data_IF_784422483264
#
_entry.id   IF_784422483264
#
_cell.length_a   1.000
_cell.length_b   1.000
_cell.length_c   1.000
_cell.angle_alpha   90.00
_cell.angle_beta   90.00
_cell.angle_gamma   90.00
#
_symmetry.space_group_name_H-M   'P 1'
#
loop_
_entity.id
_entity.type
_entity.pdbx_description
1 polymer ?
#
# COMPACT_ATOMS: atom_id res chain seq x y z
N UNK A 1 35.77 -11.21 2.33
CA UNK A 1 35.83 -9.84 2.58
C UNK A 1 34.41 -9.66 2.24
N UNK A 2 33.34 -8.77 3.47
CA UNK A 2 32.15 -8.02 2.64
C UNK A 2 32.36 -7.44 1.98
N UNK A 3 32.02 -7.16 0.62
CA UNK A 3 31.89 -6.25 -0.23
C UNK A 3 30.41 -4.92 0.42
N UNK A 4 30.30 -3.71 0.25
CA UNK A 4 29.93 -3.13 0.66
C UNK A 4 29.28 -1.81 -0.47
N UNK A 5 28.59 -1.72 -1.24
CA UNK A 5 27.56 -0.79 -1.52
C UNK A 5 27.30 0.33 -0.89
N UNK A 6 28.01 2.04 -0.88
CA UNK A 6 27.21 2.84 -0.53
C UNK A 6 26.78 3.81 -1.72
N UNK A 7 25.67 4.04 -1.69
CA UNK A 7 24.95 5.17 -3.09
C UNK A 7 23.90 5.82 -2.29
N UNK A 8 24.48 6.69 -2.81
CA UNK A 8 23.09 7.69 -2.26
C UNK A 8 21.41 7.82 -3.22
N UNK A 9 21.79 7.28 -4.57
CA UNK A 9 20.66 7.41 -5.70
C UNK A 9 21.14 5.66 -6.66
N UNK A 10 20.29 5.47 -6.98
CA UNK A 10 20.13 4.05 -8.14
C UNK A 10 19.16 4.24 -8.70
N UNK A 11 19.85 4.43 -10.02
CA UNK A 11 18.79 5.11 -11.04
C UNK A 11 18.77 3.44 -12.48
N UNK A 12 17.67 3.30 -13.19
CA UNK A 12 18.23 2.33 -14.25
C UNK A 12 18.33 3.32 -15.50
N UNK A 13 19.50 2.64 -16.00
CA UNK A 13 19.86 3.30 -17.16
C UNK A 13 18.94 3.20 -18.67
N UNK A 14 18.37 2.25 -18.86
CA UNK A 14 18.43 1.57 -20.59
C UNK A 14 16.59 1.49 -19.98
N UNK A 15 15.92 1.04 -18.72
CA UNK A 15 14.43 1.06 -19.25
C UNK A 15 13.70 0.76 -18.02
N UNK A 16 12.45 1.75 -17.64
CA UNK A 16 11.50 1.42 -16.31
C UNK A 16 12.01 -0.25 -16.09
N UNK A 17 12.03 -0.28 -14.70
CA UNK A 17 12.41 -1.48 -13.87
C UNK A 17 13.33 -1.99 -14.49
N UNK A 18 14.35 -1.81 -15.04
CA UNK A 18 15.98 -2.31 -15.29
C UNK A 18 17.09 -2.74 -14.59
N UNK A 19 16.55 -2.46 -13.22
CA UNK A 19 17.59 -3.14 -12.34
C UNK A 19 17.11 -4.11 -11.70
N UNK A 20 17.84 -4.86 -11.67
CA UNK A 20 17.50 -6.73 -10.99
C UNK A 20 18.31 -6.93 -10.22
N UNK A 21 18.17 -7.73 -9.05
CA UNK A 21 18.59 -7.75 -7.67
C UNK A 21 18.42 -9.35 -7.87
N UNK A 22 19.72 -10.01 -8.53
CA UNK A 22 20.41 -11.37 -8.37
C UNK A 22 20.52 -12.24 -7.10
N UNK A 23 20.09 -13.30 -6.65
CA UNK A 23 20.08 -14.20 -5.67
C UNK A 23 21.73 -14.77 -5.69
N UNK A 24 22.11 -15.13 -4.61
CA UNK A 24 23.14 -15.60 -4.27
C UNK A 24 22.97 -17.38 -5.09
N UNK A 25 24.53 -17.59 -6.29
CA UNK A 25 24.56 -18.62 -6.96
C UNK A 25 24.12 -18.05 -8.28
N UNK A 26 23.36 -16.72 -8.80
CA UNK A 26 23.06 -16.57 -9.51
C UNK A 26 22.44 -17.03 -10.38
N UNK A 27 21.04 -17.94 -10.32
CA UNK A 27 20.38 -18.82 -10.64
C UNK A 27 19.17 -17.91 -11.04
N UNK A 28 18.91 -16.96 -9.53
CA UNK A 28 17.23 -16.17 -10.41
C UNK A 28 17.73 -14.43 -9.99
N UNK A 29 16.90 -13.81 -10.90
CA UNK A 29 17.15 -12.50 -10.64
C UNK A 29 15.52 -11.71 -10.47
N UNK A 30 15.47 -10.87 -9.36
CA UNK A 30 14.14 -10.45 -8.82
C UNK A 30 14.02 -8.82 -9.32
N UNK A 31 13.25 -8.16 -9.93
CA UNK A 31 13.26 -6.96 -10.50
C UNK A 31 13.17 -5.85 -9.35
N UNK A 32 13.52 -5.17 -9.22
CA UNK A 32 14.24 -4.52 -7.57
C UNK A 32 13.28 -3.45 -7.27
N UNK A 33 12.33 -3.13 -8.77
CA UNK A 33 11.03 -1.99 -8.35
C UNK A 33 10.02 -3.10 -7.75
N UNK A 34 9.51 -4.05 -8.45
CA UNK A 34 8.38 -5.07 -8.56
C UNK A 34 8.67 -5.35 -6.62
N UNK A 35 9.86 -5.39 -6.34
CA UNK A 35 9.99 -5.85 -4.94
C UNK A 35 9.81 -4.94 -3.79
N UNK A 36 9.69 -3.59 -4.22
CA UNK A 36 9.50 -1.95 -3.00
C UNK A 36 8.03 -2.09 -3.06
N UNK A 37 7.38 -1.65 -1.90
CA UNK A 37 6.62 -1.19 -1.74
C UNK A 37 6.34 0.42 -2.53
N UNK A 38 5.05 0.68 -3.61
CA UNK A 38 5.00 1.85 -4.44
C UNK A 38 4.06 3.29 -3.47
N UNK A 39 3.63 2.31 -2.31
CA UNK A 39 2.74 3.32 -1.60
C UNK A 39 2.23 2.30 -0.30
N UNK A 40 2.49 3.05 0.97
CA UNK A 40 2.41 2.77 2.11
C UNK A 40 1.55 3.57 3.12
N UNK A 41 0.36 3.16 3.86
CA UNK A 41 0.09 4.62 4.59
C UNK A 41 -0.81 3.78 6.26
N UNK A 42 -0.41 4.56 6.75
CA UNK A 42 -1.56 4.28 7.93
C UNK A 42 -2.06 5.39 8.29
N UNK A 43 -3.69 5.05 8.41
CA UNK A 43 -4.65 5.78 8.70
C UNK A 43 -5.70 5.65 9.47
N UNK A 44 -5.71 6.64 10.32
CA UNK A 44 -7.12 6.51 11.26
C UNK A 44 -8.59 7.20 10.71
N UNK A 45 -9.16 6.29 11.13
CA UNK A 45 -10.86 6.82 10.54
C UNK A 45 -11.63 6.61 12.03
N UNK A 46 -11.25 6.93 12.96
CA UNK A 46 -12.59 6.60 13.94
C UNK A 46 -12.97 7.66 14.51
N UNK A 47 -13.19 8.46 13.31
CA UNK A 47 -13.67 10.41 13.56
C UNK A 47 -14.84 10.23 12.65
N UNK A 48 -14.63 9.42 11.65
CA UNK A 48 -15.74 9.16 10.23
C UNK A 48 -14.82 10.05 9.19
N UNK A 49 -13.57 10.56 9.45
CA UNK A 49 -12.78 11.20 8.25
C UNK A 49 -11.88 10.64 8.70
N UNK A 50 -11.18 9.83 7.29
CA UNK A 50 -9.44 9.32 7.00
C UNK A 50 -8.77 10.46 7.43
N UNK A 51 -7.50 9.77 8.30
CA UNK A 51 -6.59 11.02 8.25
C UNK A 51 -5.27 10.09 8.46
N UNK A 52 -4.77 10.85 7.37
CA UNK A 52 -2.97 10.24 7.43
C UNK A 52 -2.28 10.11 8.60
N UNK A 53 -1.43 9.08 9.48
CA UNK A 53 -0.87 9.71 10.46
C UNK A 53 0.72 9.37 9.64
N UNK A 54 0.73 8.72 8.90
CA UNK A 54 2.43 8.50 8.14
C UNK A 54 1.89 7.78 6.88
N UNK A 55 3.26 8.26 6.01
CA UNK A 55 2.89 7.22 4.75
C UNK A 55 3.98 8.08 3.30
N UNK A 56 3.60 7.12 2.40
CA UNK A 56 4.62 7.13 1.27
C UNK A 56 3.62 7.06 -0.21
N UNK A 57 3.40 8.07 -0.99
CA UNK A 57 2.77 7.95 -2.12
C UNK A 57 1.10 8.42 -2.10
N UNK A 58 1.25 8.63 -1.14
CA UNK A 58 -0.78 8.92 -0.53
C UNK A 58 -0.50 10.82 -1.22
N UNK A 59 -1.39 10.82 -1.80
CA UNK A 59 -2.24 12.30 -2.35
C UNK A 59 -3.07 12.77 -1.28
N UNK A 60 -4.27 12.14 -1.53
CA UNK A 60 -5.44 12.23 -0.52
C UNK A 60 -6.14 11.27 0.07
N UNK A 61 -7.25 11.43 0.88
CA UNK A 61 -7.96 10.30 1.67
C UNK A 61 -9.05 11.18 1.35
N UNK A 62 -10.14 9.98 1.02
CA UNK A 62 -11.31 10.76 0.84
C UNK A 62 -12.40 9.42 1.06
N UNK A 63 -13.07 9.99 2.46
CA UNK A 63 -14.91 9.81 3.02
C UNK A 63 -15.55 9.34 1.80
N UNK A 64 -15.71 8.22 1.78
CA UNK A 64 -16.90 7.95 0.38
C UNK A 64 -18.21 7.67 1.71
N UNK A 65 -18.61 7.28 2.98
CA UNK A 65 -18.81 6.60 4.01
C UNK A 65 -18.41 6.01 4.98
N UNK A 66 -19.31 5.65 5.88
CA UNK A 66 -19.15 4.64 7.59
C UNK A 66 -18.03 3.50 6.15
N UNK A 67 -16.99 3.19 7.14
CA UNK A 67 -15.59 1.78 7.02
C UNK A 67 -15.39 2.01 5.04
N UNK A 68 -15.95 3.49 4.35
CA UNK A 68 -15.77 3.14 3.07
C UNK A 68 -14.50 4.57 2.47
N UNK A 69 -13.60 4.13 1.88
CA UNK A 69 -12.88 5.48 1.84
C UNK A 69 -12.38 4.96 0.52
N UNK A 70 -11.59 6.19 0.02
CA UNK A 70 -10.70 6.50 -1.32
C UNK A 70 -9.32 6.63 -1.19
N UNK A 71 -8.14 5.87 -1.06
CA UNK A 71 -6.89 6.13 -1.29
C UNK A 71 -5.96 6.85 -2.76
N UNK A 72 -5.29 8.05 -2.90
CA UNK A 72 -5.15 8.40 -4.17
C UNK A 72 -3.77 8.67 -4.00
N UNK A 73 -3.01 8.10 -5.48
CA UNK A 73 -1.76 8.02 -5.55
C UNK A 73 -1.10 9.56 -5.84
N UNK A 74 0.08 10.29 -4.93
CA UNK A 74 0.94 11.32 -5.42
C UNK A 74 1.70 11.15 -6.76
N UNK A 75 2.27 9.72 -7.39
CA UNK A 75 2.48 9.21 -8.57
C UNK A 75 1.99 8.09 -8.92
N UNK A 76 1.15 8.32 -10.46
CA UNK A 76 0.15 7.27 -10.36
C UNK A 76 1.08 5.97 -10.59
N UNK A 77 -0.11 4.34 -10.73
CA UNK A 77 0.57 3.34 -10.78
C UNK A 77 0.62 3.30 -12.59
N UNK A 78 1.24 2.33 -13.40
CA UNK A 78 1.60 2.21 -14.46
C UNK A 78 0.42 1.10 -14.90
N UNK A 79 0.17 0.39 -14.57
CA UNK A 79 -1.78 -0.32 -14.92
C UNK A 79 -2.86 -0.53 -13.63
N UNK A 80 -3.71 -0.39 -13.59
CA UNK A 80 -4.59 -1.20 -12.68
C UNK A 80 -4.32 -2.90 -11.83
N UNK A 81 -3.30 -3.42 -12.13
CA UNK A 81 -2.78 -5.08 -11.79
C UNK A 81 -1.80 -5.11 -10.83
N UNK A 82 -2.00 -3.87 -9.16
CA UNK A 82 -1.56 -3.79 -8.51
C UNK A 82 -1.96 -4.69 -6.74
N UNK A 83 -1.10 -4.82 -6.61
CA UNK A 83 -1.73 -5.71 -5.10
C UNK A 83 -1.75 -5.16 -3.78
N UNK A 84 -2.79 -4.99 -3.01
CA UNK A 84 -3.02 -4.28 -1.47
C UNK A 84 -3.34 -5.35 -0.49
N UNK A 85 -2.22 -5.67 -0.31
CA UNK A 85 -1.58 -6.14 1.97
C UNK A 85 -2.67 -5.20 2.73
N UNK A 86 -3.00 -5.84 3.18
CA UNK A 86 -3.77 -4.90 4.40
C UNK A 86 -3.91 -4.98 5.73
N UNK A 87 -4.15 -4.44 6.62
CA UNK A 87 -4.82 -5.03 7.76
C UNK A 87 -5.22 -3.74 8.63
N UNK A 88 -5.95 -4.14 9.42
CA UNK A 88 -6.81 -2.83 10.19
C UNK A 88 -7.00 -3.70 11.97
N UNK A 89 -7.35 -2.81 12.77
CA UNK A 89 -8.45 -2.35 13.67
C UNK A 89 -9.58 -1.53 13.97
N UNK A 90 -9.99 -1.74 14.66
CA UNK A 90 -11.42 -0.97 15.41
C UNK A 90 -10.92 0.17 16.12
N UNK A 91 -10.13 -1.01 16.92
CA UNK A 91 -9.73 0.15 18.18
C UNK A 91 -8.24 -0.78 18.98
N UNK A 92 -8.05 0.77 19.64
CA UNK A 92 -6.51 -0.68 20.39
C UNK A 92 -6.87 -1.16 21.34
N UNK A 93 -8.37 -0.87 21.86
CA UNK A 93 -8.35 -1.90 23.24
C UNK A 93 -9.58 -2.99 23.11
N UNK A 94 -10.28 -2.87 21.95
CA UNK A 94 -11.00 -4.25 21.22
C UNK A 94 -10.11 -5.10 20.88
N UNK A 95 -10.34 -6.02 21.89
CA UNK A 95 -9.16 -6.93 21.39
C UNK A 95 -9.81 -8.13 20.64
N UNK A 96 -9.13 -8.90 19.45
CA UNK A 96 -9.00 -9.26 17.85
C UNK A 96 -10.20 -9.90 17.64
N UNK A 97 -10.94 -9.21 16.63
CA UNK A 97 -11.98 -9.51 16.58
C UNK A 97 -11.85 -9.62 14.66
N UNK A 98 -12.18 -10.68 14.10
CA UNK A 98 -12.02 -10.57 12.80
C UNK A 98 -12.60 -9.43 12.07
N UNK A 99 -11.64 -8.98 11.05
CA UNK A 99 -11.47 -7.63 10.42
C UNK A 99 -10.81 -7.96 9.73
N UNK A 100 -11.77 -7.27 7.97
CA UNK A 100 -11.15 -7.05 6.82
C UNK A 100 -10.86 -5.92 6.16
N UNK A 101 -9.88 -5.19 5.58
CA UNK A 101 -9.59 -4.59 4.28
C UNK A 101 -10.09 -4.95 3.35
N UNK A 102 -10.88 -4.78 2.58
CA UNK A 102 -11.24 -5.00 1.31
C UNK A 102 -10.64 -4.14 -0.26
N UNK A 103 -9.91 -4.10 -0.76
CA UNK A 103 -9.81 -2.73 -2.11
C UNK A 103 -11.25 -3.24 -3.16
N UNK A 104 -10.98 -2.21 -3.53
CA UNK A 104 -12.02 -2.26 -4.56
C UNK A 104 -11.44 -1.16 -5.56
N UNK A 105 -12.55 -0.84 -7.14
CA UNK A 105 -12.19 -0.32 -7.41
C UNK A 105 -11.10 0.57 -8.08
N UNK A 106 -9.88 -0.31 -8.46
CA UNK A 106 -8.64 -0.02 -8.60
C UNK A 106 -8.23 0.29 -9.92
N UNK A 107 -7.46 1.81 -10.16
CA UNK A 107 -7.25 2.64 -11.10
C UNK A 107 -5.89 2.95 -11.21
N UNK A 108 -5.26 3.83 -11.72
CA UNK A 108 -3.95 3.97 -11.66
C UNK A 108 -4.45 4.91 -10.69
N UNK A 109 -4.79 5.58 -10.60
CA UNK A 109 -4.12 7.41 -9.75
C UNK A 109 -5.18 6.99 -8.61
N UNK A 110 -6.10 6.01 -8.14
CA UNK A 110 -6.61 5.40 -6.80
C UNK A 110 -7.13 4.24 -6.71
N UNK A 111 -7.71 4.27 -5.46
CA UNK A 111 -8.08 2.43 -4.84
C UNK A 111 -9.08 2.75 -3.66
N UNK A 112 -10.35 2.32 -4.10
CA UNK A 112 -11.30 2.26 -2.91
C UNK A 112 -10.86 0.71 -2.17
N UNK A 113 -11.44 1.20 -1.04
CA UNK A 113 -11.56 0.17 0.03
C UNK A 113 -12.43 0.06 1.20
N UNK A 114 -12.82 -1.18 1.43
CA UNK A 114 -13.83 -1.29 2.58
C UNK A 114 -13.14 -1.59 3.90
N UNK A 115 -13.88 -1.63 4.93
CA UNK A 115 -13.49 -1.67 6.32
C UNK A 115 -14.17 -2.53 6.82
N UNK A 116 -14.28 -3.82 6.85
CA UNK A 116 -15.42 -4.75 7.02
C UNK A 116 -15.54 -5.63 8.14
N UNK A 117 -16.13 -5.71 8.97
CA UNK A 117 -16.43 -6.66 10.34
C UNK A 117 -16.61 -8.09 9.75
N UNK A 118 -16.52 -9.29 10.22
CA UNK A 118 -17.13 -10.61 10.07
C UNK A 118 -18.42 -10.69 9.77
N UNK A 119 -18.85 -9.97 9.58
CA UNK A 119 -20.79 -10.54 9.54
C UNK A 119 -20.97 -9.31 8.09
N UNK A 120 -19.67 -8.55 7.69
CA UNK A 120 -19.86 -7.70 6.67
C UNK A 120 -20.80 -6.32 6.57
N UNK A 121 -20.62 -6.07 8.29
CA UNK A 121 -20.91 -4.73 8.56
C UNK A 121 -19.78 -3.38 8.49
N UNK A 122 -19.64 -2.31 7.60
CA UNK A 122 -18.80 -1.85 7.73
C UNK A 122 -18.52 -0.77 9.20
N UNK A 123 -17.15 -0.52 9.25
CA UNK A 123 -16.52 0.25 10.35
C UNK A 123 -15.59 1.34 10.15
N UNK A 124 -15.41 2.48 10.66
CA UNK A 124 -14.44 3.65 10.54
C UNK A 124 -13.62 3.17 11.97
N UNK A 125 -12.10 2.23 11.17
CA UNK A 125 -11.20 1.47 12.22
C UNK A 125 -10.17 2.67 12.14
N UNK A 126 -9.69 2.82 13.95
CA UNK A 126 -8.93 3.28 14.07
C UNK A 126 -7.35 3.56 13.31
N UNK A 127 -6.87 2.09 13.77
CA UNK A 127 -6.16 1.34 12.71
C UNK A 127 -6.11 0.97 11.55
N UNK A 128 -5.74 1.45 10.25
CA UNK A 128 -5.58 1.03 9.31
C UNK A 128 -3.93 1.23 8.34
N UNK A 129 -3.65 -0.18 7.98
CA UNK A 129 -2.51 -0.17 7.33
C UNK A 129 -2.73 -0.92 5.95
N UNK A 130 -2.48 -0.05 5.29
CA UNK A 130 -2.45 -0.75 3.45
C UNK A 130 -0.83 -0.50 2.98
N UNK A 131 -0.18 -1.08 2.18
CA UNK A 131 0.67 -1.42 1.38
C UNK A 131 0.84 -1.51 0.10
N UNK A 132 0.98 -1.05 -0.66
CA UNK A 132 0.73 -1.43 -2.42
C UNK A 132 2.24 -1.87 -3.58
N UNK A 133 2.07 -3.27 -3.91
CA UNK A 133 3.26 -3.75 -4.71
C UNK A 133 2.57 -3.46 -6.44
N UNK A 134 3.31 -3.06 -6.90
CA UNK A 134 3.10 -2.99 -8.50
C UNK A 134 3.82 -2.16 -9.57
N UNK A 135 4.00 -1.19 -10.68
CA UNK A 135 4.46 -0.47 -11.12
C UNK A 135 4.26 0.65 -11.37
N UNK A 136 5.13 1.71 -10.81
CA UNK A 136 4.78 3.20 -11.41
C UNK A 136 4.96 3.46 -12.69
N UNK A 137 4.03 4.29 -12.88
CA UNK A 137 4.24 5.23 -14.35
C UNK A 137 5.42 5.46 -14.84
#
# INVERSE_FOLDING_TARGET
MASKLKVDELEGVTTAGSIDVTSEGGAVSTNLQQGLAKMWENIDASSGTPVSQDGLNNSTLTDIGTGQFTASFTNPMNNDNYSIPSTGSRSDTVGAVAMSITPRSLTTSDFDFNCEYNNGSLWDYENIFLSVFGDLA
#
